data_IF_070186191356
#
_entry.id   IF_070186191356
#
_cell.length_a   1.000
_cell.length_b   1.000
_cell.length_c   1.000
_cell.angle_alpha   90.00
_cell.angle_beta   90.00
_cell.angle_gamma   90.00
#
_symmetry.space_group_name_H-M   'P 1'
#
loop_
_entity.id
_entity.type
_entity.pdbx_description
1 polymer ?
#
# COMPACT_ATOMS: atom_id res chain seq x y z
N UNK A 1 -11.09 -6.94 3.22
CA UNK A 1 -11.46 -5.78 2.54
C UNK A 1 -11.15 -5.65 1.22
N UNK A 2 -11.67 -5.06 0.18
CA UNK A 2 -10.48 -5.31 -0.81
C UNK A 2 -9.79 -4.07 -1.30
N UNK A 3 -8.70 -4.34 -1.89
CA UNK A 3 -7.65 -2.61 -2.59
C UNK A 3 -8.17 -2.33 -4.25
N UNK A 4 -8.54 -1.12 -4.20
CA UNK A 4 -8.53 -0.50 -5.57
C UNK A 4 -7.78 0.48 -5.87
N UNK A 5 -6.95 0.66 -7.04
CA UNK A 5 -6.20 1.79 -7.66
C UNK A 5 -7.22 3.07 -7.59
N UNK A 6 -6.91 4.37 -6.79
CA UNK A 6 -7.98 5.22 -7.40
C UNK A 6 -8.90 5.23 -6.04
N UNK A 7 -9.18 4.12 -4.96
CA UNK A 7 -10.14 4.32 -3.98
C UNK A 7 -9.72 4.16 -2.35
N UNK A 8 -10.25 4.85 -1.89
CA UNK A 8 -10.45 4.71 -0.31
C UNK A 8 -11.67 3.97 0.49
N UNK A 9 -10.96 2.95 1.32
CA UNK A 9 -11.80 1.66 1.33
C UNK A 9 -11.50 1.99 2.86
N UNK A 10 -12.86 1.37 4.01
CA UNK A 10 -12.21 1.64 5.52
C UNK A 10 -12.80 0.30 5.94
N UNK A 11 -11.90 0.26 6.89
CA UNK A 11 -11.86 -1.09 7.87
C UNK A 11 -11.71 -0.44 9.40
N UNK A 12 -12.52 -1.16 9.91
CA UNK A 12 -12.74 -1.43 11.78
C UNK A 12 -11.97 -2.61 12.26
N UNK A 13 -11.10 -2.66 12.78
CA UNK A 13 -11.10 -3.93 13.68
C UNK A 13 -10.62 -3.70 15.29
N UNK A 14 -10.50 -4.88 16.06
CA UNK A 14 -10.06 -5.04 17.13
C UNK A 14 -9.90 -6.48 17.52
N UNK A 15 -8.67 -6.47 18.12
CA UNK A 15 -8.08 -7.62 18.80
C UNK A 15 -8.17 -7.84 20.32
N UNK A 16 -8.96 -9.39 21.01
CA UNK A 16 -9.24 -9.37 21.91
C UNK A 16 -8.38 -9.73 23.07
N UNK A 17 -6.87 -10.41 22.16
CA UNK A 17 -5.97 -10.85 22.98
C UNK A 17 -4.78 -10.41 22.32
N UNK A 18 -3.59 -10.38 22.74
CA UNK A 18 -2.29 -10.34 22.57
C UNK A 18 -1.80 -11.43 22.27
N UNK A 19 -1.13 -10.83 20.74
CA UNK A 19 -0.68 -12.30 19.53
C UNK A 19 -0.04 -11.50 18.20
N UNK A 20 0.10 -12.51 17.81
CA UNK A 20 0.66 -12.56 16.06
C UNK A 20 0.07 -12.97 15.57
N UNK A 21 -0.96 -12.33 14.57
CA UNK A 21 -2.10 -13.08 13.66
C UNK A 21 -1.58 -12.88 11.94
N UNK A 22 -1.62 -14.23 11.33
CA UNK A 22 -1.15 -14.00 10.09
C UNK A 22 -2.64 -13.41 9.32
N UNK A 23 -1.69 -12.46 8.59
CA UNK A 23 -2.83 -11.80 7.33
C UNK A 23 -2.14 -12.24 5.48
N UNK A 24 -3.25 -12.51 4.87
CA UNK A 24 -2.77 -12.27 3.34
C UNK A 24 -3.57 -11.58 2.79
N UNK A 25 -2.79 -11.84 1.58
CA UNK A 25 -3.97 -11.48 0.23
C UNK A 25 -4.82 -12.81 -0.38
N UNK A 26 -6.16 -11.91 -0.59
CA UNK A 26 -7.52 -13.02 -0.65
C UNK A 26 -7.60 -12.71 -2.01
N UNK A 27 -7.55 -11.87 -2.71
CA UNK A 27 -7.40 -11.38 -4.52
C UNK A 27 -5.80 -11.98 -5.53
N UNK A 28 -6.18 -12.60 -6.53
CA UNK A 28 -5.15 -12.81 -6.81
C UNK A 28 -4.69 -11.45 -7.82
N UNK A 29 -3.31 -11.10 -7.66
CA UNK A 29 -3.05 -9.94 -8.21
C UNK A 29 -1.91 -10.01 -8.95
N UNK A 30 -1.46 -11.37 -10.36
CA UNK A 30 -0.18 -11.64 -10.94
C UNK A 30 0.54 -12.43 -9.98
N UNK A 31 2.03 -12.19 -10.71
CA UNK A 31 3.54 -13.13 -9.97
C UNK A 31 3.48 -12.80 -8.52
N UNK A 32 3.99 -13.57 -7.59
CA UNK A 32 4.21 -13.23 -6.44
C UNK A 32 3.13 -13.31 -5.81
N UNK A 33 2.08 -13.42 -6.06
CA UNK A 33 0.46 -13.52 -4.96
C UNK A 33 0.85 -14.17 -3.83
N UNK A 34 1.32 -15.62 -3.88
CA UNK A 34 1.83 -16.22 -2.87
C UNK A 34 1.99 -16.27 -1.59
N UNK A 35 3.08 -15.38 -2.12
CA UNK A 35 3.76 -14.45 -0.94
C UNK A 35 3.49 -13.54 -0.43
N UNK A 36 2.51 -12.65 -0.75
CA UNK A 36 1.65 -11.37 0.12
C UNK A 36 0.92 -11.93 1.16
N UNK A 37 1.82 -12.09 2.10
CA UNK A 37 1.57 -12.24 3.38
C UNK A 37 2.15 -11.68 4.28
N UNK A 38 1.75 -10.90 5.46
CA UNK A 38 2.02 -10.33 6.77
C UNK A 38 1.90 -10.35 8.13
N UNK A 39 2.05 -9.76 9.05
CA UNK A 39 2.04 -10.48 10.40
C UNK A 39 1.34 -8.94 10.90
N UNK A 40 -0.01 -9.35 11.90
CA UNK A 40 -0.26 -7.98 12.59
C UNK A 40 -0.25 -8.57 13.81
N UNK A 41 0.55 -7.66 14.33
CA UNK A 41 1.20 -8.12 16.11
C UNK A 41 -0.10 -7.32 17.07
N UNK A 42 -0.90 -7.92 17.99
CA UNK A 42 -1.85 -7.01 18.95
C UNK A 42 -0.80 -7.27 20.02
N UNK A 43 -0.53 -6.33 21.33
CA UNK A 43 0.28 -5.75 21.90
C UNK A 43 0.06 -5.09 23.11
N UNK A 44 0.37 -5.05 24.09
CA UNK A 44 0.30 -4.28 25.20
C UNK A 44 0.66 -2.31 24.74
N UNK A 45 0.16 -1.64 25.02
CA UNK A 45 0.45 -0.15 24.88
C UNK A 45 2.01 0.11 24.96
N UNK A 46 2.65 -0.28 25.60
CA UNK A 46 3.76 0.02 26.37
C UNK A 46 4.64 -0.51 25.25
N UNK A 47 4.47 -1.93 24.91
CA UNK A 47 5.28 -2.68 23.56
C UNK A 47 4.94 -1.92 22.21
N UNK A 48 3.79 -1.57 22.20
CA UNK A 48 3.34 -0.32 21.31
C UNK A 48 4.60 0.64 20.84
N UNK A 49 4.54 1.42 22.29
CA UNK A 49 5.70 2.40 22.11
C UNK A 49 7.07 1.76 22.15
N UNK A 50 7.31 1.29 22.59
CA UNK A 50 8.94 0.92 22.07
C UNK A 50 9.44 0.17 20.79
N UNK A 51 8.20 -0.61 20.01
CA UNK A 51 8.10 -0.61 18.44
C UNK A 51 8.40 0.83 17.97
N UNK A 52 7.59 1.69 18.52
CA UNK A 52 7.79 3.12 17.57
C UNK A 52 8.90 3.68 17.71
N UNK A 53 9.48 3.57 19.00
CA UNK A 53 10.85 4.39 18.92
C UNK A 53 11.84 3.56 18.78
N UNK A 54 11.62 1.82 18.06
CA UNK A 54 12.69 1.10 16.77
C UNK A 54 12.43 1.35 15.50
N UNK A 55 10.99 1.53 15.54
CA UNK A 55 10.80 2.61 13.80
C UNK A 55 11.53 3.54 13.08
N UNK A 56 11.17 4.39 14.60
CA UNK A 56 11.88 5.77 14.17
C UNK A 56 13.68 5.86 14.50
N UNK A 57 14.24 4.83 14.65
CA UNK A 57 15.51 4.58 14.40
C UNK A 57 15.69 3.93 12.64
N UNK A 58 15.18 3.58 12.08
CA UNK A 58 15.19 2.85 10.72
C UNK A 58 16.10 3.87 10.36
N UNK A 59 16.88 3.59 9.09
CA UNK A 59 17.64 4.66 8.59
C UNK A 59 17.13 5.55 7.24
N UNK A 60 15.98 4.69 6.73
CA UNK A 60 15.81 5.31 5.94
C UNK A 60 14.33 6.17 5.84
N UNK A 61 13.79 7.36 5.29
CA UNK A 61 12.48 8.01 5.35
C UNK A 61 11.52 7.21 4.15
N UNK A 62 10.26 7.31 4.26
CA UNK A 62 9.44 6.99 2.98
C UNK A 62 9.27 8.44 2.28
N UNK A 63 9.93 8.57 1.43
CA UNK A 63 10.12 9.59 0.28
C UNK A 63 9.59 9.35 -0.74
N UNK A 64 9.59 10.17 -1.68
CA UNK A 64 9.17 9.79 -3.39
C UNK A 64 10.24 8.53 -3.69
N UNK A 65 11.49 9.04 -3.51
CA UNK A 65 12.75 8.05 -4.23
C UNK A 65 12.38 6.74 -3.17
N UNK A 66 12.03 6.97 -1.93
CA UNK A 66 12.19 5.43 -1.31
C UNK A 66 10.68 4.84 -1.44
N UNK A 67 9.34 5.18 -2.14
CA UNK A 67 8.47 4.79 -2.53
C UNK A 67 8.73 4.31 -4.23
N UNK A 68 9.42 4.81 -5.12
CA UNK A 68 9.21 4.63 -6.49
C UNK A 68 10.09 3.26 -6.46
N UNK A 69 11.22 3.36 -5.62
CA UNK A 69 11.67 2.41 -4.94
C UNK A 69 11.34 0.91 -4.56
N UNK A 70 9.96 1.23 -3.68
CA UNK A 70 9.36 -0.15 -2.96
C UNK A 70 8.32 -0.57 -4.08
N UNK A 71 7.71 0.51 -5.20
CA UNK A 71 6.65 0.13 -6.14
C UNK A 71 7.11 -0.40 -6.91
N UNK A 72 8.48 -0.93 -7.19
CA UNK A 72 8.94 -1.77 -8.12
C UNK A 72 8.52 -3.26 -7.92
N UNK A 73 8.04 -3.77 -8.85
CA UNK A 73 7.80 -5.80 -8.96
C UNK A 73 9.21 -5.79 -8.12
N UNK A 74 8.22 -6.99 -7.19
CA UNK A 74 9.41 -7.42 -6.07
C UNK A 74 8.88 -8.74 -5.53
N UNK A 75 9.17 -9.53 -5.09
CA UNK A 75 8.38 -11.26 -4.47
C UNK A 75 9.32 -11.16 -3.17
N UNK A 76 8.46 -11.41 -1.73
CA UNK A 76 8.99 -11.95 -0.76
C UNK A 76 9.75 -11.36 0.31
N UNK A 77 9.30 -10.05 -0.11
CA UNK A 77 9.76 -8.66 0.87
C UNK A 77 9.82 -8.82 1.65
N UNK A 78 11.24 -8.62 2.65
CA UNK A 78 11.46 -9.01 4.22
C UNK A 78 10.64 -7.57 4.77
N UNK A 79 10.30 -7.68 6.24
CA UNK A 79 9.78 -6.40 6.76
C UNK A 79 10.90 -5.51 6.96
N UNK A 80 10.24 -4.14 6.41
CA UNK A 80 11.06 -2.67 6.24
C UNK A 80 10.68 -1.79 7.53
N UNK A 81 11.17 -0.74 8.06
CA UNK A 81 10.79 -0.11 9.43
C UNK A 81 11.31 1.16 8.19
N UNK A 82 10.45 2.30 8.29
CA UNK A 82 10.82 3.99 7.08
C UNK A 82 10.78 4.83 9.03
N UNK A 83 11.77 5.43 9.00
CA UNK A 83 11.51 6.62 10.00
C UNK A 83 10.78 7.94 9.83
N UNK A 84 10.25 7.89 9.00
CA UNK A 84 9.37 9.33 8.98
C UNK A 84 8.55 8.64 7.47
N UNK A 85 7.58 9.51 7.07
CA UNK A 85 6.80 9.23 6.01
C UNK A 85 6.59 10.51 5.59
N UNK A 86 6.47 10.82 3.86
CA UNK A 86 6.38 12.26 3.55
C UNK A 86 4.94 13.28 3.82
N UNK A 87 4.38 13.61 4.24
CA UNK A 87 3.22 14.41 4.26
C UNK A 87 2.46 14.13 3.52
N UNK A 88 1.50 13.80 3.45
CA UNK A 88 0.28 13.48 2.65
C UNK A 88 0.58 12.34 0.82
N UNK A 89 1.61 11.17 1.56
CA UNK A 89 2.03 10.22 0.35
C UNK A 89 0.61 9.36 0.24
N UNK A 90 -0.25 8.88 0.87
CA UNK A 90 -1.72 8.59 0.77
C UNK A 90 -2.68 9.06 -0.22
N UNK A 91 -2.98 10.15 0.21
CA UNK A 91 -3.68 11.12 -0.65
C UNK A 91 -3.08 11.57 -2.24
N UNK A 92 -1.74 11.27 -2.01
CA UNK A 92 -0.95 11.61 -3.31
C UNK A 92 -1.10 10.31 -4.59
N UNK A 93 -0.78 9.40 -4.07
CA UNK A 93 -0.92 8.27 -4.05
C UNK A 93 -2.24 7.71 -4.71
N UNK A 94 -4.02 8.27 -4.20
CA UNK A 94 -4.93 8.16 -4.64
C UNK A 94 -5.46 8.44 -5.85
N UNK A 95 -4.88 9.93 -5.70
CA UNK A 95 -4.85 10.75 -6.52
C UNK A 95 -4.60 10.97 -7.54
N UNK A 96 -3.21 9.87 -7.65
CA UNK A 96 -2.44 9.92 -9.26
C UNK A 96 -3.09 8.87 -9.91
N UNK A 97 -3.92 7.99 -9.34
CA UNK A 97 -4.54 6.87 -10.27
C UNK A 97 -5.75 7.69 -10.39
N UNK A 98 -6.35 8.22 -9.67
CA UNK A 98 -7.98 9.14 -9.70
C UNK A 98 -7.50 9.82 -11.13
N UNK A 99 -6.63 10.64 -11.42
CA UNK A 99 -6.36 11.34 -12.22
C UNK A 99 -5.99 10.64 -13.84
N UNK A 100 -5.26 9.67 -13.24
CA UNK A 100 -4.69 9.01 -14.50
C UNK A 100 -6.05 7.94 -15.03
N UNK A 101 -7.07 7.63 -13.99
CA UNK A 101 -8.07 6.77 -15.14
C UNK A 101 -9.16 7.77 -15.53
N UNK A 102 -8.98 9.59 -15.17
CA UNK A 102 -10.00 10.66 -15.65
C UNK A 102 -9.04 11.25 -17.17
N UNK A 103 -8.41 10.69 -16.96
CA UNK A 103 -7.34 10.72 -18.17
C UNK A 103 -7.60 9.69 -19.49
N UNK A 104 -7.34 8.21 -19.18
CA UNK A 104 -7.54 7.07 -20.18
C UNK A 104 -9.02 7.09 -21.04
N UNK A 105 -10.26 7.84 -20.28
CA UNK A 105 -11.43 8.15 -20.77
C UNK A 105 -11.20 9.11 -21.94
N UNK A 106 -10.33 9.92 -22.23
CA UNK A 106 -10.54 11.05 -22.68
C UNK A 106 -9.00 10.66 -24.61
N UNK A 107 -8.88 9.23 -24.65
CA UNK A 107 -7.91 8.95 -25.28
C UNK A 107 -8.72 8.52 -26.54
N UNK A 108 -9.65 7.48 -26.10
CA UNK A 108 -10.60 6.53 -26.67
C UNK A 108 -11.76 7.15 -27.29
N UNK A 109 -11.52 8.49 -27.48
CA UNK A 109 -12.69 8.70 -28.33
C UNK A 109 -12.30 9.35 -29.91
N UNK A 110 -11.17 9.08 -30.30
CA UNK A 110 -10.92 9.49 -31.53
C UNK A 110 -10.26 8.57 -32.69
N UNK A 111 -10.97 7.46 -32.72
CA UNK A 111 -10.78 6.67 -34.31
C UNK A 111 -12.33 5.93 -33.86
N UNK A 112 -13.52 6.11 -34.95
CA UNK A 112 -13.02 6.24 -36.81
C UNK A 112 -14.47 6.68 -37.31
N UNK A 113 -13.89 7.77 -38.18
CA UNK A 113 -14.70 8.38 -39.22
C UNK A 113 -14.30 8.22 -40.38
N UNK A 114 -14.11 7.23 -41.08
CA UNK A 114 -13.74 7.30 -42.42
C UNK A 114 -14.38 6.22 -43.10
N UNK A 115 -15.81 6.70 -43.76
CA UNK A 115 -15.78 6.23 -45.53
C UNK A 115 -16.91 4.82 -44.70
N UNK A 116 -18.16 4.76 -45.01
CA UNK A 116 -18.73 4.28 -46.54
C UNK A 116 -19.71 5.23 -46.63
#
# INVERSE_FOLDING_TARGET
IYAMPGMQTEVNLLAHETGTFDGMSANFSGDGFSHMNFKAIAQTKSQFNEWINKVKQAQRPLDHASYDALAKPSEQNPVAYYSSVKPNLFKSTVLDYMNMDSGVASVEMKSDSRSN
#
